data_IF_367934923388
#
_entry.id   IF_367934923388
#
_cell.length_a   1.000
_cell.length_b   1.000
_cell.length_c   1.000
_cell.angle_alpha   90.00
_cell.angle_beta   90.00
_cell.angle_gamma   90.00
#
_symmetry.space_group_name_H-M   'P 1'
#
loop_
_entity.id
_entity.type
_entity.pdbx_description
1 polymer ?
#
# COMPACT_ATOMS: atom_id res chain seq x y z
N UNK A 1 11.11 1.66 -59.52
CA UNK A 1 10.25 1.36 -58.65
C UNK A 1 11.14 0.62 -57.95
N UNK A 2 11.09 1.61 -56.14
CA UNK A 2 12.22 0.98 -55.13
C UNK A 2 11.43 0.38 -54.23
N UNK A 3 11.37 -0.53 -53.57
CA UNK A 3 10.80 -0.56 -52.34
C UNK A 3 11.45 -0.05 -50.76
N UNK A 4 10.32 0.65 -50.30
CA UNK A 4 10.03 1.19 -48.99
C UNK A 4 10.52 0.51 -47.94
N UNK A 5 10.95 0.26 -47.24
CA UNK A 5 12.27 -0.71 -46.02
C UNK A 5 11.22 0.50 -45.09
N UNK A 6 10.38 0.37 -44.33
CA UNK A 6 9.91 0.48 -43.06
C UNK A 6 10.79 -0.03 -41.99
N UNK A 7 11.73 0.50 -41.56
CA UNK A 7 13.14 -0.31 -40.34
C UNK A 7 11.69 0.33 -39.05
N UNK A 8 11.31 -0.64 -38.77
CA UNK A 8 10.54 -0.68 -37.39
C UNK A 8 11.90 -1.14 -35.85
N UNK A 9 12.11 0.28 -35.38
CA UNK A 9 13.41 0.54 -34.37
C UNK A 9 12.18 -0.26 -33.55
N UNK A 10 12.64 -1.16 -33.01
CA UNK A 10 11.78 -1.73 -31.52
C UNK A 10 12.64 -1.18 -30.06
N UNK A 11 12.24 -0.43 -29.66
CA UNK A 11 12.69 0.47 -28.26
C UNK A 11 12.35 -0.81 -27.10
N UNK A 12 13.79 -1.19 -26.80
CA UNK A 12 13.34 -1.93 -25.29
C UNK A 12 13.24 -1.01 -24.34
N UNK A 13 12.50 -0.66 -24.00
CA UNK A 13 12.21 -0.09 -22.64
C UNK A 13 12.94 -1.25 -21.47
N UNK A 14 13.93 -0.62 -20.81
CA UNK A 14 14.45 -1.28 -20.47
C UNK A 14 14.32 -0.99 -18.48
N UNK A 15 13.30 -1.21 -18.33
CA UNK A 15 13.29 -1.32 -16.86
C UNK A 15 14.31 -1.16 -15.65
N UNK A 16 14.93 -0.30 -15.32
CA UNK A 16 16.03 -0.36 -14.64
C UNK A 16 15.33 0.06 -12.92
N UNK A 17 16.23 -1.29 -12.99
CA UNK A 17 15.51 -1.19 -11.17
C UNK A 17 16.14 -0.41 -10.40
N UNK A 18 14.83 0.48 -9.71
CA UNK A 18 15.91 1.84 -9.30
C UNK A 18 16.97 1.55 -8.24
N UNK A 19 18.31 1.48 -8.23
CA UNK A 19 19.01 1.67 -7.40
C UNK A 19 18.52 2.10 -5.87
N UNK A 20 18.62 1.04 -4.85
CA UNK A 20 18.40 1.22 -3.41
C UNK A 20 18.75 2.79 -3.18
N UNK A 21 18.26 3.67 -2.16
CA UNK A 21 19.14 5.09 -1.97
C UNK A 21 19.45 4.80 -0.42
N UNK A 22 20.88 4.63 0.13
CA UNK A 22 21.44 4.52 1.16
C UNK A 22 21.44 4.67 2.30
N UNK A 23 20.92 6.04 1.64
CA UNK A 23 20.36 7.70 2.84
C UNK A 23 20.20 7.05 4.36
N UNK A 24 19.44 6.42 4.28
CA UNK A 24 18.69 5.75 5.60
C UNK A 24 18.95 4.60 5.74
N UNK A 25 18.62 3.45 6.93
CA UNK A 25 18.93 2.37 7.01
C UNK A 25 17.40 1.67 6.70
N UNK A 26 17.78 0.53 6.07
CA UNK A 26 16.93 -0.34 5.96
C UNK A 26 16.20 -1.18 7.03
N UNK A 27 14.19 -1.30 6.91
CA UNK A 27 13.61 -1.56 7.59
C UNK A 27 13.47 -3.01 7.68
N UNK A 28 13.53 -3.26 6.60
CA UNK A 28 13.79 -4.94 6.50
C UNK A 28 15.00 -5.12 6.29
N UNK A 29 15.08 -6.54 7.11
CA UNK A 29 16.39 -7.55 7.08
C UNK A 29 16.81 -8.14 6.28
N UNK A 30 15.53 -8.70 4.98
CA UNK A 30 15.56 -9.44 4.32
C UNK A 30 14.80 -9.55 2.72
N UNK A 31 15.19 -9.76 1.40
CA UNK A 31 14.11 -9.74 0.43
C UNK A 31 12.52 -10.37 0.39
N UNK A 32 12.35 -10.77 2.16
CA UNK A 32 11.10 -11.63 2.36
C UNK A 32 10.00 -10.84 3.52
N UNK A 33 10.83 -9.66 4.02
CA UNK A 33 10.22 -9.26 5.49
C UNK A 33 8.71 -8.23 4.42
N UNK A 34 8.74 -7.91 3.68
CA UNK A 34 7.87 -7.11 2.45
C UNK A 34 6.27 -8.54 2.10
N UNK A 35 7.34 -9.43 1.73
CA UNK A 35 6.42 -11.02 1.02
C UNK A 35 5.19 -10.99 2.21
N UNK A 36 4.96 -11.89 1.11
CA UNK A 36 3.15 -12.10 2.13
C UNK A 36 2.96 -13.40 1.69
N UNK A 37 2.61 -14.46 2.68
CA UNK A 37 1.85 -15.85 2.89
C UNK A 37 1.42 -16.16 1.72
N UNK A 38 1.35 -17.77 1.65
CA UNK A 38 0.30 -18.39 0.65
C UNK A 38 -0.66 -17.65 0.29
N UNK A 39 -1.02 -17.54 1.27
CA UNK A 39 -2.57 -16.68 1.53
C UNK A 39 -2.84 -15.69 0.98
N UNK A 40 -1.97 -14.75 0.75
CA UNK A 40 -1.83 -13.10 0.32
C UNK A 40 -1.75 -12.45 1.82
N UNK A 41 -1.59 -12.80 2.87
CA UNK A 41 -1.63 -12.02 4.36
C UNK A 41 -0.15 -11.52 4.30
N UNK A 42 0.08 -10.39 5.16
CA UNK A 42 1.42 -9.83 5.41
C UNK A 42 1.83 -10.82 6.28
N UNK A 43 3.23 -10.91 6.59
CA UNK A 43 4.32 -11.48 7.68
C UNK A 43 3.59 -11.19 8.67
N UNK A 44 4.05 -9.83 9.04
CA UNK A 44 3.84 -9.35 10.62
C UNK A 44 3.50 -7.84 10.75
N UNK A 45 2.40 -7.52 11.70
CA UNK A 45 1.92 -6.41 11.88
C UNK A 45 3.24 -5.38 12.96
N UNK A 46 3.05 -4.53 11.84
CA UNK A 46 3.86 -3.32 13.07
C UNK A 46 2.83 -2.39 13.87
N UNK A 47 3.02 -2.29 14.93
CA UNK A 47 2.45 -1.07 16.09
C UNK A 47 2.96 0.19 15.89
N UNK A 48 1.99 1.27 15.74
CA UNK A 48 2.96 2.98 15.69
C UNK A 48 3.16 2.78 16.87
N UNK A 49 4.24 3.50 17.19
CA UNK A 49 5.00 4.17 18.50
C UNK A 49 4.39 5.52 18.68
N UNK A 50 4.76 6.50 17.37
CA UNK A 50 4.77 7.90 17.01
C UNK A 50 3.28 8.25 16.88
N UNK A 51 2.66 9.50 17.37
CA UNK A 51 0.97 9.74 17.08
C UNK A 51 0.88 9.64 15.14
N UNK A 52 -0.24 9.09 15.08
CA UNK A 52 -0.06 8.89 13.61
C UNK A 52 -0.88 10.22 12.75
N UNK A 53 -0.61 11.19 12.49
CA UNK A 53 -0.71 12.31 11.61
C UNK A 53 -1.33 12.12 10.50
N UNK A 54 -1.93 13.41 9.37
CA UNK A 54 -2.13 13.66 8.11
C UNK A 54 -1.36 14.17 7.46
N UNK A 55 -0.86 13.76 6.35
CA UNK A 55 0.30 13.84 5.27
C UNK A 55 -0.44 15.26 4.50
N UNK A 56 -0.02 16.53 4.25
CA UNK A 56 -0.54 16.93 2.84
C UNK A 56 -0.75 16.64 1.99
N UNK A 57 -1.41 17.02 0.86
CA UNK A 57 -1.48 16.56 -0.79
C UNK A 57 -0.23 16.85 -1.27
N UNK A 58 0.28 16.07 -2.18
CA UNK A 58 1.83 16.15 -2.85
C UNK A 58 2.16 15.22 -3.80
N UNK A 59 3.32 15.70 -4.29
CA UNK A 59 3.76 14.43 -4.92
C UNK A 59 4.77 13.87 -4.02
N UNK A 60 4.96 12.53 -3.79
CA UNK A 60 5.32 11.78 -2.93
C UNK A 60 7.16 11.28 -3.07
N UNK A 61 7.41 10.51 -2.04
CA UNK A 61 8.93 9.98 -2.53
C UNK A 61 8.68 8.88 -3.70
N UNK A 62 7.28 8.51 -3.86
CA UNK A 62 7.58 7.29 -4.86
C UNK A 62 7.14 8.06 -6.43
N UNK A 63 6.81 8.98 -6.65
CA UNK A 63 6.86 10.05 -7.56
C UNK A 63 5.36 9.86 -7.40
N UNK A 64 4.30 9.72 -6.65
CA UNK A 64 2.82 9.53 -7.19
C UNK A 64 2.76 10.45 -6.14
N UNK A 65 1.78 11.27 -7.06
CA UNK A 65 1.18 12.63 -6.69
C UNK A 65 -0.63 12.40 -6.06
N UNK A 66 -0.84 13.00 -4.97
CA UNK A 66 -1.83 12.73 -4.23
C UNK A 66 -2.47 13.88 -3.67
N UNK A 67 -3.83 13.07 -3.43
CA UNK A 67 -4.75 14.48 -2.95
C UNK A 67 -5.46 13.96 -1.50
N UNK A 68 -5.62 14.72 -0.86
CA UNK A 68 -6.77 14.61 0.44
C UNK A 68 -7.53 13.56 0.44
N UNK A 69 -7.90 13.14 -0.99
CA UNK A 69 -9.00 11.94 -1.37
C UNK A 69 -8.76 11.01 -1.73
N UNK A 70 -7.24 10.92 -1.59
CA UNK A 70 -6.27 9.97 -2.46
C UNK A 70 -5.87 8.67 -0.84
N UNK A 71 -6.36 7.30 -1.03
CA UNK A 71 -5.60 6.35 -0.23
C UNK A 71 -4.19 5.88 -0.09
N UNK A 72 -3.81 7.14 0.64
CA UNK A 72 -2.08 7.00 0.73
C UNK A 72 -1.52 7.27 2.07
N UNK A 73 -0.60 6.20 2.14
CA UNK A 73 0.53 5.79 3.46
C UNK A 73 1.53 6.63 3.08
N UNK A 74 2.46 7.42 4.01
CA UNK A 74 3.75 7.54 4.28
C UNK A 74 4.38 7.08 5.41
N UNK A 75 5.69 6.73 4.87
CA UNK A 75 5.87 5.43 5.66
C UNK A 75 7.35 5.68 5.98
N UNK A 76 8.31 5.62 6.81
CA UNK A 76 9.66 5.81 6.91
C UNK A 76 10.44 5.19 5.75
N UNK A 77 11.52 5.85 5.26
CA UNK A 77 12.05 5.92 4.03
C UNK A 77 13.00 4.66 3.79
N UNK A 78 13.17 3.88 5.03
CA UNK A 78 13.58 2.39 5.20
C UNK A 78 12.88 1.57 4.82
N UNK A 79 11.58 1.64 4.81
CA UNK A 79 10.19 0.84 3.90
C UNK A 79 9.82 1.36 2.66
N UNK A 80 10.61 2.42 1.70
CA UNK A 80 10.42 2.67 1.06
C UNK A 80 11.30 3.16 -0.18
N UNK A 81 12.53 3.95 -0.04
CA UNK A 81 13.10 4.14 -1.65
C UNK A 81 14.43 3.19 -0.74
N UNK A 82 14.79 3.07 0.25
CA UNK A 82 15.78 2.87 1.04
C UNK A 82 15.81 1.54 1.79
N UNK A 83 14.89 0.92 1.43
CA UNK A 83 14.38 -0.79 1.48
C UNK A 83 15.18 -1.54 1.13
N UNK A 84 15.47 -3.13 1.18
CA UNK A 84 16.30 -3.88 0.25
C UNK A 84 14.75 -4.47 -0.60
N UNK A 85 13.80 -3.91 -0.43
CA UNK A 85 12.64 -4.44 -1.13
C UNK A 85 11.95 -3.01 -0.93
N UNK A 86 12.25 -2.35 -2.09
CA UNK A 86 11.03 -0.76 -2.29
C UNK A 86 9.34 -1.24 -1.58
N UNK A 87 9.13 -0.66 -1.02
CA UNK A 87 7.43 -0.31 -0.25
C UNK A 87 6.98 0.59 -1.10
N UNK A 88 7.48 1.16 -2.19
CA UNK A 88 6.56 2.29 -3.00
C UNK A 88 5.48 1.45 -4.03
N UNK A 89 4.25 2.10 -3.93
CA UNK A 89 3.16 1.79 -4.51
C UNK A 89 2.48 0.12 -4.07
N UNK A 90 3.13 -0.29 -3.26
CA UNK A 90 2.46 -1.60 -2.36
C UNK A 90 1.35 -0.81 -1.56
N UNK A 91 0.68 -2.00 -1.01
CA UNK A 91 -0.66 -1.50 -0.45
C UNK A 91 -0.24 -2.05 1.18
N UNK A 92 -0.82 -1.31 1.95
CA UNK A 92 -0.88 -1.78 3.27
C UNK A 92 -2.16 -2.04 4.43
N UNK A 93 -2.50 -2.70 4.98
CA UNK A 93 -3.99 -2.84 5.81
C UNK A 93 -3.59 -1.88 6.53
N UNK A 94 -4.19 -0.98 7.44
CA UNK A 94 -4.68 -0.21 8.56
C UNK A 94 -5.55 -1.34 9.53
N UNK A 95 -5.37 -1.46 10.84
CA UNK A 95 -5.98 -1.11 11.87
C UNK A 95 -6.17 -0.03 12.92
N UNK A 96 -7.47 0.47 13.60
CA UNK A 96 -6.88 1.37 14.76
C UNK A 96 -7.79 -0.13 15.40
N UNK A 97 -6.86 -0.08 16.97
CA UNK A 97 -7.47 -1.61 17.63
C UNK A 97 -8.41 -0.60 19.05
N UNK A 98 -8.21 1.11 18.55
CA UNK A 98 -8.88 1.76 19.96
C UNK A 98 -10.51 1.32 19.78
N UNK A 99 -10.77 1.59 18.14
CA UNK A 99 -12.43 1.73 17.56
C UNK A 99 -12.72 0.36 16.41
N UNK A 100 -11.57 -0.38 16.40
CA UNK A 100 -11.84 -1.60 15.49
C UNK A 100 -11.61 -1.65 14.14
N UNK A 101 -11.65 -0.08 13.71
CA UNK A 101 -11.84 0.42 12.02
C UNK A 101 -10.40 -0.27 11.43
N UNK A 102 -10.97 -0.98 10.29
CA UNK A 102 -9.46 -1.49 9.34
C UNK A 102 -9.77 -0.50 7.98
N UNK A 103 -8.88 0.08 7.75
CA UNK A 103 -8.90 0.96 6.55
C UNK A 103 -7.61 0.32 5.33
N UNK A 104 -7.15 0.74 4.33
CA UNK A 104 -6.55 0.83 3.17
C UNK A 104 -5.71 1.31 3.01
N UNK A 105 -4.30 1.28 2.30
CA UNK A 105 -3.78 2.65 1.74
C UNK A 105 -2.53 2.37 1.01
N UNK A 106 -2.35 3.08 -0.43
CA UNK A 106 -0.71 3.01 -1.19
C UNK A 106 0.10 3.58 -0.29
N UNK A 107 1.25 2.72 -0.30
CA UNK A 107 2.28 3.65 -0.17
C UNK A 107 2.89 4.42 -1.14
N UNK A 108 2.91 6.09 -1.05
CA UNK A 108 2.97 7.15 -1.83
C UNK A 108 4.07 8.38 -1.49
N UNK A 109 4.53 7.80 -0.77
CA UNK A 109 5.53 9.02 0.19
C UNK A 109 6.27 8.46 1.41
N UNK A 110 7.35 8.74 1.66
CA UNK A 110 8.27 8.81 2.64
C UNK A 110 8.05 9.88 4.13
N UNK A 111 8.35 9.54 5.14
CA UNK A 111 7.99 10.33 6.47
C UNK A 111 9.12 10.40 7.14
N UNK A 112 9.62 10.79 8.11
CA UNK A 112 10.32 11.01 9.23
C UNK A 112 12.10 11.56 8.60
N UNK A 113 12.20 11.77 7.23
CA UNK A 113 13.25 12.18 6.93
C UNK A 113 14.16 13.40 7.21
N UNK A 114 13.62 13.77 8.52
CA UNK A 114 14.12 15.11 9.59
C UNK A 114 15.15 15.18 10.61
N UNK A 115 15.98 15.84 11.08
CA UNK A 115 16.68 15.28 11.98
C UNK A 115 15.76 15.77 12.98
N UNK A 116 16.41 14.75 14.38
CA UNK A 116 15.62 14.40 15.29
C UNK A 116 14.16 13.68 15.78
N UNK A 117 13.68 13.52 13.91
CA UNK A 117 12.64 12.84 14.15
C UNK A 117 12.26 11.25 15.12
N UNK A 118 11.84 10.87 15.73
CA UNK A 118 11.18 10.31 16.56
C UNK A 118 10.37 8.85 15.47
N UNK A 119 9.69 9.00 14.23
CA UNK A 119 9.21 8.38 13.14
C UNK A 119 10.13 6.95 12.87
N UNK A 120 9.93 6.05 13.56
CA UNK A 120 10.32 4.59 13.50
C UNK A 120 9.87 3.90 12.13
N UNK A 121 10.42 2.50 12.22
CA UNK A 121 10.19 1.52 11.09
C UNK A 121 8.69 1.17 10.99
N UNK A 122 8.72 1.30 12.27
CA UNK A 122 6.87 1.13 12.27
C UNK A 122 6.25 2.19 12.31
N UNK A 123 6.44 3.20 12.10
CA UNK A 123 5.19 4.49 11.96
C UNK A 123 4.78 4.46 10.49
N UNK A 124 3.37 5.32 10.43
CA UNK A 124 2.57 5.35 9.49
C UNK A 124 2.27 7.25 9.79
N UNK A 125 2.38 7.93 8.87
CA UNK A 125 1.09 8.61 8.40
C UNK A 125 0.06 8.34 7.29
N UNK A 126 -0.62 9.47 7.30
CA UNK A 126 -2.14 8.60 5.93
C UNK A 126 -2.48 10.11 5.42
N UNK A 127 -2.88 9.96 4.61
CA UNK A 127 -4.05 11.27 3.63
C UNK A 127 -4.92 11.28 4.50
N UNK A 128 -5.42 13.01 4.14
CA UNK A 128 -6.58 12.86 4.81
C UNK A 128 -8.66 11.70 5.11
N UNK A 129 -8.00 11.16 3.36
CA UNK A 129 -9.20 10.30 3.73
C UNK A 129 -9.04 9.12 4.48
N UNK A 130 -7.92 8.44 4.73
CA UNK A 130 -7.66 6.80 5.28
C UNK A 130 -7.60 7.84 7.06
N UNK A 131 -7.46 8.82 7.08
CA UNK A 131 -7.05 9.46 8.53
C UNK A 131 -8.59 9.69 8.90
N UNK A 132 -9.36 10.16 8.44
CA UNK A 132 -10.53 10.39 8.49
C UNK A 132 -11.68 9.05 8.72
N UNK A 133 -10.94 8.09 7.67
CA UNK A 133 -11.89 6.60 7.81
C UNK A 133 -11.60 5.94 9.11
N UNK A 134 -10.34 5.79 9.67
CA UNK A 134 -9.90 5.02 10.61
C UNK A 134 -10.21 5.90 11.89
N UNK A 135 -10.74 7.51 11.70
CA UNK A 135 -11.11 7.65 13.22
C UNK A 135 -12.35 7.62 13.44
N UNK A 136 -13.05 7.10 12.14
CA UNK A 136 -14.82 7.15 12.38
C UNK A 136 -15.58 7.95 12.92
N UNK A 137 -16.50 7.55 13.67
CA UNK A 137 -16.93 8.21 14.54
C UNK A 137 -16.50 9.60 14.90
N UNK A 138 -15.24 9.49 15.53
CA UNK A 138 -14.29 10.29 16.19
C UNK A 138 -13.49 11.04 15.23
N UNK A 139 -13.47 11.35 14.21
CA UNK A 139 -13.07 12.04 12.97
C UNK A 139 -13.09 13.61 13.03
N UNK A 140 -13.97 13.95 13.43
CA UNK A 140 -13.61 15.44 13.97
C UNK A 140 -13.21 16.08 15.39
N UNK A 141 -12.74 15.14 16.33
CA UNK A 141 -11.86 14.99 17.34
C UNK A 141 -10.48 14.76 17.04
N UNK A 142 -10.61 13.76 15.94
CA UNK A 142 -8.71 13.73 15.31
C UNK A 142 -8.24 14.80 14.42
N UNK A 143 -9.36 15.41 13.24
CA UNK A 143 -9.32 16.52 12.49
C UNK A 143 -8.33 17.70 13.54
N UNK A 144 -9.14 17.84 14.77
CA UNK A 144 -8.79 19.18 15.56
C UNK A 144 -7.39 18.68 16.03
N UNK A 145 -7.91 17.61 16.58
CA UNK A 145 -5.96 17.32 17.22
C UNK A 145 -4.82 17.37 16.29
N UNK A 146 -5.14 16.83 14.62
CA UNK A 146 -4.11 16.71 13.95
C UNK A 146 -3.93 15.24 14.28
N UNK A 147 -4.23 14.24 14.54
CA UNK A 147 -3.49 12.77 15.15
C UNK A 147 -4.79 12.01 15.32
N UNK A 148 -4.76 10.65 15.39
CA UNK A 148 -5.66 9.56 15.47
C UNK A 148 -5.15 9.20 17.07
N UNK A 149 -6.30 8.91 17.82
CA UNK A 149 -6.34 8.45 19.25
C UNK A 149 -5.63 6.66 18.83
N UNK A 150 -4.60 6.81 19.96
CA UNK A 150 -3.87 5.18 20.39
C UNK A 150 -2.77 5.40 19.34
N UNK A 151 -2.52 3.89 19.54
CA UNK A 151 -1.29 3.38 18.13
C UNK A 151 -2.44 2.60 17.34
N UNK A 152 -1.74 2.79 16.11
CA UNK A 152 -2.38 2.18 14.98
C UNK A 152 -1.31 0.69 14.31
N UNK A 153 -2.43 -0.11 13.71
CA UNK A 153 -1.75 -1.86 13.68
C UNK A 153 -1.67 -1.70 11.81
N UNK A 154 -0.28 -1.62 11.39
CA UNK A 154 -0.64 -1.81 9.92
C UNK A 154 0.81 -3.12 9.40
N UNK A 155 0.34 -3.11 8.25
CA UNK A 155 1.17 -4.64 7.51
C UNK A 155 0.72 -4.37 6.19
N UNK A 156 1.72 -4.93 5.57
CA UNK A 156 1.43 -5.05 3.56
C UNK A 156 0.67 -5.85 3.53
N UNK A 157 0.03 -5.38 2.81
CA UNK A 157 -1.06 -6.25 1.67
C UNK A 157 -0.43 -6.20 0.01
N UNK A 158 -1.50 -7.44 -0.61
CA UNK A 158 -0.88 -7.67 -1.87
C UNK A 158 -1.78 -6.72 -3.21
N UNK A 159 -3.09 -6.85 -2.34
CA UNK A 159 -3.93 -5.58 -2.65
C UNK A 159 -4.93 -5.17 -2.03
N UNK A 160 -5.96 -4.35 -2.02
CA UNK A 160 -6.85 -4.01 -1.66
C UNK A 160 -8.12 -4.35 -1.93
N UNK A 161 -9.04 -4.82 -0.78
CA UNK A 161 -10.00 -5.16 -1.10
C UNK A 161 -10.93 -4.21 -2.16
N UNK A 162 -11.31 -4.91 -3.75
CA UNK A 162 -11.32 -4.55 -4.74
C UNK A 162 -10.90 -3.72 -5.58
N UNK A 163 -9.05 -3.53 -5.23
CA UNK A 163 -7.96 -2.83 -5.62
C UNK A 163 -8.43 -2.48 -7.12
N UNK A 164 -8.48 -3.47 -8.00
CA UNK A 164 -8.63 -4.06 -9.56
C UNK A 164 -10.14 -3.25 -9.66
N UNK A 165 -10.91 -3.48 -8.87
CA UNK A 165 -12.77 -2.98 -9.47
C UNK A 165 -12.19 -1.40 -9.68
N UNK A 166 -11.28 -0.98 -8.58
CA UNK A 166 -11.12 0.51 -8.14
C UNK A 166 -9.89 1.35 -9.34
N UNK A 167 -9.49 0.20 -10.10
CA UNK A 167 -8.35 0.84 -11.34
C UNK A 167 -7.10 1.05 -10.27
N UNK A 168 -6.95 0.08 -9.37
CA UNK A 168 -5.71 0.51 -8.76
C UNK A 168 -4.75 -0.90 -9.25
N UNK A 169 -3.47 -0.73 -9.44
CA UNK A 169 -2.82 -1.87 -10.26
C UNK A 169 -2.61 -3.05 -8.62
N UNK A 170 -2.97 -3.96 -8.98
CA UNK A 170 -2.46 -5.31 -7.86
C UNK A 170 -1.28 -5.52 -7.86
N UNK A 171 -0.26 -5.88 -7.09
CA UNK A 171 0.90 -6.41 -7.33
C UNK A 171 0.98 -7.62 -6.73
N UNK A 172 1.61 -8.89 -7.75
CA UNK A 172 1.56 -10.09 -7.40
C UNK A 172 2.93 -10.43 -6.08
N UNK A 173 3.05 -11.60 -5.93
CA UNK A 173 4.17 -11.59 -4.67
C UNK A 173 5.29 -11.54 -5.43
N UNK A 174 5.36 -11.51 -6.20
CA UNK A 174 7.16 -11.32 -7.61
C UNK A 174 7.21 -9.91 -7.64
N UNK A 175 6.59 -8.82 -7.25
CA UNK A 175 6.46 -7.58 -7.18
C UNK A 175 6.22 -7.45 -8.61
N UNK A 176 5.73 -8.19 -9.78
CA UNK A 176 4.88 -7.93 -11.29
C UNK A 176 3.77 -6.98 -10.91
N UNK A 177 3.32 -6.79 -11.60
CA UNK A 177 1.80 -5.75 -11.98
C UNK A 177 1.03 -7.04 -12.32
N UNK A 178 0.20 -6.88 -11.65
CA UNK A 178 -1.46 -7.88 -12.02
C UNK A 178 -1.95 -7.29 -12.93
N UNK A 179 -2.38 -7.82 -13.93
CA UNK A 179 -3.18 -7.18 -14.83
C UNK A 179 -4.73 -7.25 -14.24
N UNK A 180 -5.69 -7.39 -13.18
CA UNK A 180 -6.52 -7.37 -12.41
C UNK A 180 -7.32 -8.61 -12.97
N UNK A 181 -7.16 -9.59 -13.67
CA UNK A 181 -7.74 -10.01 -14.91
C UNK A 181 -7.75 -11.84 -14.63
N UNK A 182 -8.01 -13.25 -14.41
CA UNK A 182 -7.80 -13.97 -14.27
C UNK A 182 -7.11 -14.29 -12.63
N UNK A 183 -7.15 -15.64 -12.73
CA UNK A 183 -6.83 -16.07 -11.10
C UNK A 183 -5.33 -16.19 -10.71
N UNK A 184 -4.79 -15.42 -9.65
CA UNK A 184 -3.59 -14.94 -8.99
C UNK A 184 -2.61 -15.83 -9.67
N UNK A 185 -1.02 -15.70 -9.03
CA UNK A 185 0.11 -16.37 -9.20
C UNK A 185 -0.22 -17.67 -8.84
N UNK A 186 -0.86 -18.12 -8.51
CA UNK A 186 -1.09 -19.22 -7.12
C UNK A 186 -2.16 -19.78 -7.55
N UNK A 187 -3.07 -19.67 -8.65
CA UNK A 187 -4.30 -20.59 -9.09
C UNK A 187 -5.69 -20.06 -8.19
N UNK A 188 -5.32 -19.30 -7.48
CA UNK A 188 -6.67 -18.59 -6.74
C UNK A 188 -7.14 -17.66 -7.23
N UNK A 189 -8.76 -17.33 -7.19
CA UNK A 189 -10.00 -16.18 -7.44
C UNK A 189 -9.15 -15.17 -5.59
N UNK A 190 -9.00 -14.71 -5.99
CA UNK A 190 -8.50 -12.96 -5.09
C UNK A 190 -9.95 -12.75 -4.95
N UNK A 191 -10.49 -13.03 -3.79
CA UNK A 191 -12.23 -12.06 -3.19
C UNK A 191 -12.55 -11.00 -3.91
N UNK A 192 -11.37 -9.99 -4.52
CA UNK A 192 -11.12 -8.61 -5.04
C UNK A 192 -11.28 -8.66 -6.25
N UNK A 193 -11.88 -9.87 -7.44
CA UNK A 193 -11.78 -9.97 -8.70
C UNK A 193 -13.13 -10.79 -8.60
N UNK A 194 -14.29 -10.40 -8.52
CA UNK A 194 -15.63 -10.87 -8.46
C UNK A 194 -16.31 -9.67 -8.61
N UNK A 195 -17.50 -9.42 -9.75
CA UNK A 195 -18.48 -8.70 -9.80
C UNK A 195 -19.55 -8.87 -8.58
N UNK A 196 -19.46 -8.39 -7.47
CA UNK A 196 -19.54 -8.23 -6.18
C UNK A 196 -20.56 -7.18 -6.24
N UNK A 197 -21.92 -7.36 -6.01
CA UNK A 197 -22.82 -5.92 -5.98
C UNK A 197 -22.64 -5.34 -4.46
N UNK A 198 -22.76 -4.46 -4.37
CA UNK A 198 -22.52 -3.53 -3.27
C UNK A 198 -22.70 -3.69 -1.71
N UNK A 199 -23.40 -5.06 -1.75
CA UNK A 199 -23.96 -5.11 -0.44
C UNK A 199 -23.13 -6.74 -0.25
N UNK A 200 -22.78 -7.40 -1.04
CA UNK A 200 -22.35 -8.52 -0.82
C UNK A 200 -20.63 -8.23 -0.64
N UNK A 201 -20.29 -7.19 -0.60
CA UNK A 201 -18.93 -6.86 0.03
C UNK A 201 -18.32 -6.70 1.15
N UNK A 202 -19.09 -6.02 1.90
CA UNK A 202 -18.59 -6.28 3.53
C UNK A 202 -18.64 -7.97 3.71
N UNK A 203 -19.15 -8.63 3.61
CA UNK A 203 -19.20 -10.06 3.24
C UNK A 203 -18.01 -10.93 3.13
N UNK A 204 -17.42 -10.52 1.87
CA UNK A 204 -15.89 -11.02 1.43
C UNK A 204 -15.05 -10.18 2.08
N UNK A 205 -14.82 -8.68 2.49
CA UNK A 205 -14.09 -8.19 2.67
C UNK A 205 -13.26 -8.40 3.93
N UNK A 206 -13.83 -8.87 5.14
CA UNK A 206 -13.81 -9.63 6.23
C UNK A 206 -13.74 -11.48 6.18
N UNK A 207 -14.14 -11.99 4.71
CA UNK A 207 -14.06 -13.58 4.19
C UNK A 207 -12.52 -14.45 4.73
N UNK A 208 -11.92 -15.51 5.02
CA UNK A 208 -11.04 -15.80 4.94
C UNK A 208 -11.02 -15.96 3.34
N UNK A 209 -9.52 -15.69 3.09
CA UNK A 209 -9.57 -15.55 1.28
C UNK A 209 -9.38 -17.01 0.75
N UNK A 210 -9.18 -18.39 1.81
CA UNK A 210 -9.32 -19.81 1.50
C UNK A 210 -10.82 -20.12 1.56
N UNK A 211 -11.55 -19.48 1.89
CA UNK A 211 -13.02 -20.26 1.80
C UNK A 211 -13.94 -19.08 0.74
N UNK A 212 -13.78 -18.38 0.28
CA UNK A 212 -14.11 -17.30 -0.90
C UNK A 212 -14.86 -18.44 -1.79
N UNK A 213 -16.58 -18.02 -1.40
CA UNK A 213 -17.73 -19.31 -1.90
C UNK A 213 -16.88 -18.99 -3.50
N UNK A 214 -17.51 -19.87 -4.27
CA UNK A 214 -18.07 -19.75 -5.46
C UNK A 214 -19.56 -19.20 -5.72
#
# INVERSE_FOLDING_TARGET
MLPNFLLHALLLATAALAARDPSYPACDTNANDHKMTKTGTGYSWYTTDDPVEYVAPGTGSCAYTYTDQSLVACLNPGQVNSAIVNGCHKWIELTNPANGIVAQAMVGDACGAVPNSTFGCNDVYLSKEVFVELAGDDSSTALQKGRLSGDLQWRFIIEPCKGCAMGYPGIFLNGTTDPCTGHDSHGLLRCGRSNLSGQDVNKVCNANVQTCPK
#
